data_IF_547021654452
#
_entry.id   IF_547021654452
#
_cell.length_a   1.000
_cell.length_b   1.000
_cell.length_c   1.000
_cell.angle_alpha   90.00
_cell.angle_beta   90.00
_cell.angle_gamma   90.00
#
_symmetry.space_group_name_H-M   'P 1'
#
loop_
_entity.id
_entity.type
_entity.pdbx_description
1 polymer ?
#
# COMPACT_ATOMS: atom_id res chain seq x y z
N UNK A 1 30.91 34.66 2.96
CA UNK A 1 31.17 33.13 3.05
C UNK A 1 30.47 32.48 4.00
N UNK A 2 30.02 31.61 4.04
CA UNK A 2 29.35 30.82 5.27
C UNK A 2 30.41 30.19 5.66
N UNK A 3 30.30 29.48 7.19
CA UNK A 3 31.37 28.87 7.93
C UNK A 3 31.14 27.46 7.51
N UNK A 4 31.46 26.03 6.62
CA UNK A 4 31.21 24.79 6.97
C UNK A 4 31.92 24.21 8.20
N UNK A 5 30.54 23.74 9.14
CA UNK A 5 31.26 22.91 10.47
C UNK A 5 30.57 21.75 10.27
N UNK A 6 31.43 20.52 9.66
CA UNK A 6 31.45 19.24 9.92
C UNK A 6 32.21 18.69 10.96
N UNK A 7 31.34 18.65 12.16
CA UNK A 7 32.29 17.88 13.15
C UNK A 7 31.72 16.02 13.35
N UNK A 8 32.68 15.36 13.22
CA UNK A 8 32.86 14.31 13.12
C UNK A 8 32.38 13.59 14.31
N UNK A 9 31.14 12.62 14.21
CA UNK A 9 30.47 11.73 15.17
C UNK A 9 30.68 10.08 14.45
N UNK A 10 31.66 9.95 15.27
CA UNK A 10 31.72 7.78 15.12
C UNK A 10 30.91 7.32 15.99
N UNK A 11 30.14 6.33 15.62
CA UNK A 11 29.44 5.54 16.45
C UNK A 11 29.57 4.39 15.63
N UNK A 12 30.89 3.00 15.78
CA UNK A 12 30.48 1.49 16.59
C UNK A 12 30.10 0.43 15.91
N UNK A 13 30.81 -0.12 15.73
CA UNK A 13 30.55 -1.71 15.61
C UNK A 13 29.81 -2.40 15.23
N UNK A 14 29.28 -3.18 14.09
CA UNK A 14 28.79 -4.24 13.61
C UNK A 14 28.64 -5.54 14.37
N UNK A 15 28.26 -5.93 15.61
CA UNK A 15 28.74 -7.53 15.87
C UNK A 15 27.50 -7.89 15.53
N UNK A 16 28.11 -8.76 14.42
CA UNK A 16 27.28 -10.05 13.62
C UNK A 16 27.26 -11.07 14.65
N UNK A 17 25.76 -11.77 15.34
CA UNK A 17 25.70 -13.00 15.84
C UNK A 17 24.30 -13.12 15.39
N UNK A 18 24.30 -14.56 14.42
CA UNK A 18 23.36 -14.91 13.89
C UNK A 18 22.41 -15.98 14.45
N UNK A 19 20.91 -15.20 14.62
CA UNK A 19 20.09 -15.77 14.55
C UNK A 19 18.50 -15.44 13.77
N UNK A 20 18.11 -16.09 12.74
CA UNK A 20 17.03 -15.54 12.19
C UNK A 20 16.48 -14.12 12.41
N UNK A 21 17.04 -13.26 12.36
CA UNK A 21 15.93 -11.71 12.90
C UNK A 21 14.81 -12.03 11.70
N UNK A 22 13.71 -12.04 12.50
CA UNK A 22 12.65 -11.36 11.60
C UNK A 22 13.12 -10.06 11.63
N UNK A 23 13.39 -9.62 10.27
CA UNK A 23 13.31 -7.87 9.86
C UNK A 23 11.78 -7.86 10.37
N UNK A 24 11.06 -7.60 11.04
CA UNK A 24 9.93 -6.62 11.67
C UNK A 24 10.02 -5.36 10.96
N UNK A 25 10.38 -5.40 9.91
CA UNK A 25 9.88 -3.66 9.29
C UNK A 25 9.61 -2.85 9.57
N UNK A 26 9.41 -1.59 10.37
CA UNK A 26 9.33 -0.92 11.50
C UNK A 26 7.87 -0.57 11.16
N UNK A 27 6.84 -1.25 11.89
CA UNK A 27 5.32 -1.40 11.66
C UNK A 27 5.52 -0.26 12.51
N UNK A 28 4.71 0.87 11.71
CA UNK A 28 4.73 2.55 12.29
C UNK A 28 3.65 2.23 13.08
N UNK A 29 4.12 2.67 14.13
CA UNK A 29 3.10 2.50 15.47
C UNK A 29 2.25 3.89 15.17
N UNK A 30 2.70 4.98 14.38
CA UNK A 30 1.43 5.76 13.53
C UNK A 30 0.86 5.41 12.89
N UNK A 31 -0.68 5.45 13.34
CA UNK A 31 -1.63 4.81 12.64
C UNK A 31 -1.76 5.21 11.21
N UNK A 32 -3.19 3.98 10.71
CA UNK A 32 -2.97 4.36 9.36
C UNK A 32 -3.08 5.69 8.77
N UNK A 33 -2.46 6.63 7.76
CA UNK A 33 -2.81 7.86 7.67
C UNK A 33 -4.27 7.84 7.28
N UNK A 34 -4.85 9.02 7.34
CA UNK A 34 -6.41 9.37 7.31
C UNK A 34 -6.53 9.98 6.15
N UNK A 35 -5.96 9.33 5.22
CA UNK A 35 -6.61 9.67 3.36
C UNK A 35 -7.48 8.27 3.33
N UNK A 36 -8.30 8.55 1.81
CA UNK A 36 -9.38 7.79 1.13
C UNK A 36 -9.08 7.88 -0.37
N UNK A 37 -8.38 6.66 -1.10
CA UNK A 37 -9.14 6.70 -2.09
C UNK A 37 -10.25 5.70 -2.80
N UNK A 38 -11.02 6.48 -3.42
CA UNK A 38 -12.13 6.01 -4.33
C UNK A 38 -12.25 5.92 -5.69
N UNK A 39 -12.80 5.03 -6.26
CA UNK A 39 -12.46 4.97 -7.98
C UNK A 39 -12.96 3.61 -8.32
N UNK A 40 -12.83 3.11 -9.53
CA UNK A 40 -12.97 2.46 -10.01
C UNK A 40 -11.54 1.12 -10.29
N UNK A 41 -12.25 -0.31 -9.97
CA UNK A 41 -10.75 -1.58 -10.34
C UNK A 41 -10.57 -1.38 -11.29
N UNK A 42 -9.51 -1.34 -11.94
CA UNK A 42 -9.23 -1.46 -13.43
C UNK A 42 -7.51 -2.05 -13.05
N UNK A 43 -7.51 -3.22 -14.55
CA UNK A 43 -6.38 -3.84 -14.76
C UNK A 43 -5.55 -3.80 -15.36
N UNK A 44 -4.49 -3.25 -14.66
CA UNK A 44 -3.37 -3.07 -15.72
C UNK A 44 -2.35 -4.47 -15.41
N UNK A 45 -1.89 -4.64 -16.37
CA UNK A 45 -0.49 -5.37 -16.36
C UNK A 45 -0.61 -6.78 -15.48
N UNK A 46 -2.41 -7.24 -15.39
CA UNK A 46 -1.99 -8.31 -14.34
C UNK A 46 -2.57 -7.87 -12.74
N UNK A 47 -2.51 -6.80 -12.76
CA UNK A 47 -2.60 -6.29 -11.25
C UNK A 47 -3.71 -5.45 -11.10
N UNK A 48 -4.81 -5.49 -10.41
CA UNK A 48 -5.83 -4.63 -9.56
C UNK A 48 -5.31 -3.06 -8.99
N UNK A 49 -5.71 -2.03 -9.75
CA UNK A 49 -5.62 -0.31 -9.50
C UNK A 49 -6.69 0.06 -9.52
N UNK A 50 -6.78 1.45 -8.98
CA UNK A 50 -7.79 2.08 -8.14
C UNK A 50 -8.00 3.43 -9.53
N UNK A 51 -9.04 3.48 -10.76
CA UNK A 51 -8.82 4.94 -11.12
C UNK A 51 -9.64 5.62 -10.69
N UNK A 52 -9.19 6.86 -9.56
CA UNK A 52 -10.11 7.63 -8.82
C UNK A 52 -10.34 8.57 -9.36
N UNK A 53 -11.89 8.83 -8.61
CA UNK A 53 -12.83 9.57 -8.63
C UNK A 53 -12.95 10.51 -8.02
N UNK A 54 -12.74 12.12 -8.43
CA UNK A 54 -13.19 12.48 -10.24
C UNK A 54 -11.83 12.68 -10.88
N UNK A 55 -10.39 12.21 -10.36
CA UNK A 55 -9.30 12.78 -11.35
C UNK A 55 -9.09 11.86 -11.99
N UNK A 56 -9.67 10.56 -12.53
CA UNK A 56 -9.81 9.45 -13.30
C UNK A 56 -8.27 9.07 -13.61
N UNK A 57 -7.13 9.54 -12.71
CA UNK A 57 -6.06 8.80 -12.58
C UNK A 57 -5.72 7.16 -11.97
N UNK A 58 -5.30 6.89 -12.69
CA UNK A 58 -4.86 4.99 -12.48
C UNK A 58 -3.92 5.04 -11.33
N UNK A 59 -3.77 4.84 -10.13
CA UNK A 59 -3.39 4.54 -9.15
C UNK A 59 -2.74 3.16 -8.17
N UNK A 60 -1.48 2.83 -8.60
CA UNK A 60 -1.35 1.57 -7.62
C UNK A 60 -1.62 1.84 -6.52
N UNK A 61 -2.00 0.34 -6.02
CA UNK A 61 -2.56 0.42 -4.32
C UNK A 61 -2.08 -0.55 -3.59
N UNK A 62 -0.75 -0.67 -2.89
CA UNK A 62 -0.75 -1.65 -2.01
C UNK A 62 -2.09 -1.86 -1.04
N UNK A 63 -2.42 -3.34 -1.05
CA UNK A 63 -3.66 -3.87 -0.39
C UNK A 63 -3.47 -4.08 1.13
N UNK A 64 -4.49 -3.26 1.55
CA UNK A 64 -4.17 -3.68 3.28
C UNK A 64 -4.00 -5.40 3.46
N UNK A 65 -2.93 -5.30 4.79
CA UNK A 65 -2.85 -6.78 5.46
C UNK A 65 -3.82 -7.31 5.09
N UNK A 66 -3.97 -8.98 4.66
CA UNK A 66 -5.28 -9.76 4.35
C UNK A 66 -6.13 -9.42 3.42
N UNK A 67 -5.57 -8.83 2.35
CA UNK A 67 -6.28 -8.35 0.96
C UNK A 67 -5.21 -8.85 0.08
N UNK A 68 -5.98 -9.31 -1.05
CA UNK A 68 -5.52 -10.44 -2.25
C UNK A 68 -6.15 -10.21 -3.38
N UNK A 69 -5.12 -10.03 -4.49
CA UNK A 69 -5.99 -10.37 -6.02
C UNK A 69 -5.80 -11.32 -6.13
N UNK A 70 -7.08 -12.58 -6.84
CA UNK A 70 -7.12 -13.04 -7.44
C UNK A 70 -7.39 -13.10 -9.07
N UNK A 71 -7.07 -14.21 -9.72
CA UNK A 71 -7.87 -14.03 -11.00
C UNK A 71 -9.08 -15.10 -11.27
N UNK A 72 -10.20 -14.49 -11.46
CA UNK A 72 -11.36 -15.52 -11.79
C UNK A 72 -11.87 -15.72 -13.13
N UNK A 73 -11.46 -16.64 -13.77
CA UNK A 73 -11.78 -17.06 -15.21
C UNK A 73 -11.31 -15.77 -16.29
N UNK A 74 -10.15 -14.84 -16.08
CA UNK A 74 -9.60 -13.68 -16.72
C UNK A 74 -10.43 -12.48 -16.36
N UNK A 75 -11.20 -12.19 -15.20
CA UNK A 75 -11.52 -11.36 -14.70
C UNK A 75 -10.86 -10.98 -12.91
N UNK A 76 -9.62 -10.03 -12.66
CA UNK A 76 -9.66 -10.03 -10.91
C UNK A 76 -10.22 -9.79 -10.47
N UNK A 77 -10.02 -10.53 -9.24
CA UNK A 77 -11.35 -10.15 -8.16
C UNK A 77 -10.27 -10.15 -6.82
N UNK A 78 -10.79 -8.72 -5.93
CA UNK A 78 -10.00 -8.00 -4.99
C UNK A 78 -10.96 -9.20 -3.44
N UNK A 79 -9.96 -10.08 -2.63
CA UNK A 79 -10.38 -11.00 -2.37
C UNK A 79 -9.99 -10.72 -0.34
N UNK A 80 -10.72 -10.70 0.45
CA UNK A 80 -10.09 -10.59 1.95
C UNK A 80 -10.19 -12.34 2.47
N UNK A 81 -8.93 -12.35 2.89
CA UNK A 81 -7.92 -13.65 3.30
C UNK A 81 -7.88 -14.71 2.64
N UNK A 82 -8.14 -14.12 0.99
CA UNK A 82 -8.15 -15.17 0.03
C UNK A 82 -9.38 -16.06 -0.43
N UNK A 83 -10.31 -15.77 0.48
CA UNK A 83 -11.35 -16.34 0.18
C UNK A 83 -13.05 -15.52 0.25
N UNK A 84 -12.72 -14.16 0.96
CA UNK A 84 -13.92 -13.72 0.97
C UNK A 84 -13.87 -12.98 -0.51
N UNK A 85 -14.81 -13.08 -1.52
CA UNK A 85 -14.60 -12.04 -3.22
C UNK A 85 -14.94 -10.32 -2.10
N UNK A 86 -14.22 -9.41 -2.63
CA UNK A 86 -15.35 -8.05 -1.78
C UNK A 86 -15.04 -6.77 -3.12
N UNK A 87 -14.83 -7.10 -4.11
CA UNK A 87 -15.31 -6.37 -5.53
C UNK A 87 -14.11 -7.19 -6.39
N UNK A 88 -15.08 -6.65 -7.81
CA UNK A 88 -13.96 -7.20 -9.41
C UNK A 88 -13.78 -6.18 -9.91
N UNK A 89 -13.09 -6.51 -11.14
CA UNK A 89 -12.21 -5.31 -11.87
C UNK A 89 -14.16 -5.06 -12.72
N UNK A 90 -14.01 -3.71 -12.34
CA UNK A 90 -15.30 -2.72 -13.03
C UNK A 90 -16.01 -2.21 -11.75
N UNK A 91 -15.69 -2.57 -10.73
CA UNK A 91 -16.59 -1.98 -9.70
C UNK A 91 -15.79 -1.16 -9.09
N UNK A 92 -16.32 -0.24 -8.03
CA UNK A 92 -16.35 0.70 -7.45
C UNK A 92 -15.86 0.61 -5.66
N UNK A 93 -14.81 1.12 -5.42
CA UNK A 93 -14.54 0.47 -4.42
C UNK A 93 -13.39 1.81 -3.58
N UNK A 94 -13.67 2.17 -1.79
CA UNK A 94 -13.21 2.83 -1.22
C UNK A 94 -12.43 1.88 -0.41
N UNK A 95 -11.20 2.61 -0.56
CA UNK A 95 -9.68 1.97 0.31
C UNK A 95 -9.28 3.39 1.20
N UNK A 96 -9.22 2.94 2.78
CA UNK A 96 -8.63 3.79 3.65
C UNK A 96 -6.86 3.70 4.05
N UNK A 97 -6.19 4.34 3.69
CA UNK A 97 -5.06 4.24 3.47
C UNK A 97 -3.96 6.17 3.56
N UNK A 98 -2.84 6.07 2.44
CA UNK A 98 -2.07 7.37 2.43
C UNK A 98 -1.65 6.80 1.25
N UNK A 99 -1.00 8.10 0.60
CA UNK A 99 0.06 8.16 -0.04
C UNK A 99 1.58 7.43 0.16
N UNK A 100 2.35 6.81 -0.03
CA UNK A 100 3.44 6.41 0.09
C UNK A 100 4.59 7.92 0.29
N UNK A 101 5.73 7.66 1.10
CA UNK A 101 6.77 8.88 1.05
C UNK A 101 7.36 9.42 -0.36
N UNK A 102 6.90 8.83 -1.55
CA UNK A 102 7.82 9.46 -2.61
C UNK A 102 6.25 9.69 -3.91
N UNK A 103 5.03 9.16 -3.10
CA UNK A 103 3.58 9.44 -3.64
C UNK A 103 3.62 9.02 -5.34
N UNK A 104 3.86 7.78 -4.77
CA UNK A 104 3.83 6.96 -6.34
C UNK A 104 2.88 5.34 -5.94
N UNK A 105 2.60 5.13 -4.82
CA UNK A 105 1.58 4.10 -4.40
C UNK A 105 0.43 4.50 -3.02
N UNK A 106 -0.75 4.19 -3.55
CA UNK A 106 -1.43 4.63 -2.21
C UNK A 106 -1.40 3.21 -1.13
N UNK A 107 -0.73 3.51 -0.14
CA UNK A 107 -0.64 2.40 1.30
C UNK A 107 -2.12 2.36 2.04
N UNK A 108 -3.03 0.95 1.23
CA UNK A 108 -3.61 0.92 1.97
C UNK A 108 -3.79 0.34 3.75
N UNK A 109 -4.01 0.85 4.60
CA UNK A 109 -4.20 0.56 6.05
C UNK A 109 -5.60 0.03 6.73
N UNK A 110 -6.88 0.77 6.07
CA UNK A 110 -8.07 0.56 6.47
C UNK A 110 -9.28 -0.41 5.69
N UNK A 111 -10.26 0.39 6.35
CA UNK A 111 -11.02 -0.77 5.51
C UNK A 111 -11.10 -0.55 3.84
N UNK A 112 -11.47 -1.69 3.14
CA UNK A 112 -12.13 -1.72 1.52
C UNK A 112 -13.48 -2.25 1.97
N UNK A 113 -14.28 -0.93 0.66
CA UNK A 113 -15.92 -1.09 1.03
C UNK A 113 -16.17 -1.25 -0.80
N UNK A 114 -16.54 -2.27 -1.24
CA UNK A 114 -17.39 -1.94 -2.36
C UNK A 114 -18.67 -1.42 -2.80
N UNK A 115 -18.79 -0.34 -3.58
CA UNK A 115 -19.71 0.50 -3.90
C UNK A 115 -19.29 2.33 -2.81
N UNK A 116 -20.74 2.73 -3.26
CA UNK A 116 -20.51 4.09 -2.40
C UNK A 116 -21.31 3.67 -1.17
#
# INVERSE_FOLDING_TARGET
MPRLTIAAAAIVAVVAIGSAGIVLGSASLGGCPTAQVQGMLVNIDGTLRVQAVPSRQVMPVAWPIGYGVRDDQGVLVLTRFLVVDIAREGDTVSVGGGMSADDSTFQGCGPVRNGL
#
